data_IF_297067184375
#
_entry.id   IF_297067184375
#
_cell.length_a   1.000
_cell.length_b   1.000
_cell.length_c   1.000
_cell.angle_alpha   90.00
_cell.angle_beta   90.00
_cell.angle_gamma   90.00
#
_symmetry.space_group_name_H-M   'P 1'
#
loop_
_entity.id
_entity.type
_entity.pdbx_description
1 polymer ?
#
# COMPACT_ATOMS: atom_id res chain seq x y z
N UNK A 1 -10.31 1.18 -13.08
CA UNK A 1 -11.15 2.28 -12.82
C UNK A 1 -11.81 2.26 -11.49
N UNK A 2 -12.18 1.29 -10.93
CA UNK A 2 -13.17 1.24 -9.46
C UNK A 2 -11.84 1.02 -8.64
N UNK A 3 -10.77 0.86 -8.13
CA UNK A 3 -10.08 0.73 -7.37
C UNK A 3 -9.14 1.70 -7.32
N UNK A 4 -8.28 2.21 -8.28
CA UNK A 4 -7.94 3.45 -8.13
C UNK A 4 -8.37 4.59 -7.90
N UNK A 5 -10.62 4.34 -8.14
CA UNK A 5 -10.88 5.90 -7.48
C UNK A 5 -11.02 5.24 -5.93
N UNK A 6 -11.44 4.35 -5.58
CA UNK A 6 -11.52 3.81 -4.20
C UNK A 6 -10.36 4.26 -3.31
N UNK A 7 -9.06 4.06 -4.04
CA UNK A 7 -7.52 4.32 -3.27
C UNK A 7 -7.70 5.98 -3.22
N UNK A 8 -7.64 6.90 -4.44
CA UNK A 8 -7.51 8.15 -4.70
C UNK A 8 -8.89 8.64 -3.98
N UNK A 9 -10.40 8.18 -3.68
CA UNK A 9 -11.62 8.39 -3.32
C UNK A 9 -11.26 8.81 -1.72
N UNK A 10 -10.73 7.75 -1.14
CA UNK A 10 -10.33 7.75 0.33
C UNK A 10 -9.22 8.97 0.75
N UNK A 11 -8.01 8.94 -0.10
CA UNK A 11 -7.22 9.89 0.35
C UNK A 11 -7.34 11.37 -0.46
N UNK A 12 -8.53 11.28 -1.56
CA UNK A 12 -8.74 12.74 -1.34
C UNK A 12 -9.85 12.83 -0.29
N UNK A 13 -10.55 12.28 -0.07
CA UNK A 13 -11.77 13.27 0.96
C UNK A 13 -11.92 12.45 2.45
N UNK A 14 -10.53 12.26 2.89
CA UNK A 14 -10.40 11.98 4.57
C UNK A 14 -9.32 11.93 4.97
N UNK A 15 -8.23 11.67 4.05
CA UNK A 15 -6.24 12.17 4.58
C UNK A 15 -6.72 13.70 5.06
N UNK A 16 -7.35 14.75 4.15
CA UNK A 16 -6.84 15.89 4.76
C UNK A 16 -7.55 15.95 6.34
N UNK A 17 -8.66 15.06 6.35
CA UNK A 17 -9.84 15.51 7.94
C UNK A 17 -8.78 14.86 9.19
N UNK A 18 -7.31 13.77 8.75
CA UNK A 18 -7.16 12.95 9.67
C UNK A 18 -5.86 13.75 10.29
N UNK A 19 -5.90 14.93 11.15
CA UNK A 19 -5.07 15.73 11.82
C UNK A 19 -4.22 14.91 12.66
N UNK A 20 -4.62 14.03 13.78
CA UNK A 20 -3.71 13.29 14.47
C UNK A 20 -3.24 12.27 14.20
N UNK A 21 -2.45 11.31 14.71
CA UNK A 21 -2.01 9.92 14.76
C UNK A 21 -3.11 9.34 14.30
N UNK A 22 -3.51 8.72 13.22
CA UNK A 22 -4.92 7.88 12.98
C UNK A 22 -4.46 6.61 12.21
N UNK A 23 -4.28 5.66 12.69
CA UNK A 23 -4.18 4.54 12.05
C UNK A 23 -5.51 3.84 11.24
N UNK A 24 -5.56 3.94 10.33
CA UNK A 24 -6.96 3.47 9.32
C UNK A 24 -6.68 1.65 9.00
N UNK A 25 -7.60 1.12 9.74
CA UNK A 25 -6.71 -0.17 9.15
C UNK A 25 -8.60 -1.00 8.69
N UNK A 26 -7.55 -2.78 8.60
CA UNK A 26 -9.10 -3.52 7.83
C UNK A 26 -9.24 -3.17 6.19
N UNK A 27 -8.24 -3.36 5.21
CA UNK A 27 -8.51 -2.82 3.88
C UNK A 27 -9.22 -4.03 3.14
N UNK A 28 -10.40 -3.55 2.16
CA UNK A 28 -10.96 -4.36 1.40
C UNK A 28 -9.86 -5.52 0.96
N UNK A 29 -9.91 -6.52 0.78
CA UNK A 29 -9.17 -7.78 0.09
C UNK A 29 -8.39 -7.30 -1.61
N UNK A 30 -9.90 -6.63 -2.47
CA UNK A 30 -9.39 -6.43 -3.83
C UNK A 30 -8.24 -5.33 -3.84
N UNK A 31 -7.99 -4.57 -2.80
CA UNK A 31 -7.01 -3.70 -2.54
C UNK A 31 -5.63 -3.71 -2.34
N UNK A 32 -5.38 -5.31 -1.75
CA UNK A 32 -4.42 -5.21 -0.99
C UNK A 32 -4.15 -6.64 -1.01
N UNK A 33 -3.74 -7.26 -2.80
CA UNK A 33 -3.36 -8.76 -3.03
C UNK A 33 -2.44 -9.09 -2.27
N UNK A 34 -1.48 -8.83 -1.31
CA UNK A 34 0.05 -9.33 -1.48
C UNK A 34 -0.24 -9.88 0.67
N UNK A 35 -1.57 -9.06 1.22
CA UNK A 35 -2.16 -8.78 2.20
C UNK A 35 -2.77 -10.24 2.69
N UNK A 36 -2.68 -10.90 4.06
CA UNK A 36 -3.82 -11.93 4.40
C UNK A 36 -4.46 -11.30 4.92
N UNK A 37 -5.82 -12.29 4.45
CA UNK A 37 -7.27 -11.92 4.85
C UNK A 37 -7.51 -11.39 6.68
N UNK A 38 -8.08 -10.77 6.94
CA UNK A 38 -8.11 -11.04 8.32
C UNK A 38 -9.10 -12.42 9.24
N UNK A 39 -8.38 -12.89 10.00
CA UNK A 39 -9.07 -13.72 10.59
C UNK A 39 -10.14 -14.02 11.00
N UNK A 40 -10.97 -12.98 11.53
CA UNK A 40 -12.13 -12.59 12.14
C UNK A 40 -13.22 -12.36 11.20
N UNK A 41 -13.01 -11.22 10.58
CA UNK A 41 -13.76 -10.19 9.52
C UNK A 41 -13.46 -10.73 7.85
N UNK A 42 -14.81 -11.13 7.49
CA UNK A 42 -14.66 -11.24 6.18
C UNK A 42 -14.85 -10.14 5.23
N UNK A 43 -14.07 -10.27 3.62
CA UNK A 43 -13.48 -9.44 2.86
C UNK A 43 -13.01 -7.81 2.93
N UNK A 44 -11.96 -7.98 3.90
CA UNK A 44 -11.52 -7.23 4.27
C UNK A 44 -9.83 -8.44 4.62
N UNK A 45 -8.66 -7.15 4.76
CA UNK A 45 -7.56 -7.90 5.42
C UNK A 45 -6.38 -7.28 6.12
N UNK A 46 -5.89 -7.80 7.18
CA UNK A 46 -5.05 -7.69 7.80
C UNK A 46 -3.82 -6.53 7.47
N UNK A 47 -4.35 -5.01 7.33
CA UNK A 47 -3.24 -3.89 6.89
C UNK A 47 -3.83 -2.54 8.09
N UNK A 48 -2.57 -2.12 8.15
CA UNK A 48 -2.96 -0.74 8.60
C UNK A 48 -2.19 0.32 8.17
N UNK A 49 -2.58 1.62 7.87
CA UNK A 49 -1.91 2.48 7.25
C UNK A 49 -1.91 3.47 8.78
N UNK A 50 -0.82 4.33 8.98
CA UNK A 50 -0.73 5.21 9.59
C UNK A 50 -0.30 6.65 9.07
N UNK A 51 -1.45 7.94 9.28
CA UNK A 51 -1.69 8.82 8.68
C UNK A 51 -1.54 9.74 9.79
N UNK A 52 -0.73 10.63 9.63
CA UNK A 52 0.02 11.95 10.38
C UNK A 52 -0.39 13.18 9.88
N UNK A 53 -1.07 14.16 10.18
CA UNK A 53 -1.25 15.53 9.68
C UNK A 53 -1.93 15.26 8.17
N UNK A 54 -2.74 14.44 7.91
CA UNK A 54 -3.19 14.45 6.75
C UNK A 54 -2.25 13.55 5.57
N UNK A 55 -1.37 13.27 5.70
CA UNK A 55 -0.32 12.28 5.20
C UNK A 55 -0.08 10.67 5.45
N UNK A 56 0.00 9.82 4.68
CA UNK A 56 0.19 8.82 5.42
C UNK A 56 1.97 8.59 5.61
N UNK A 57 2.17 8.12 7.13
CA UNK A 57 3.68 7.77 7.66
C UNK A 57 4.21 6.52 7.40
N UNK A 58 3.40 5.31 7.61
CA UNK A 58 4.03 4.28 7.73
C UNK A 58 2.48 3.15 7.07
N UNK A 59 3.07 2.11 6.81
CA UNK A 59 1.52 0.96 6.10
C UNK A 59 2.48 -0.39 6.61
N UNK A 60 1.52 -1.25 7.25
CA UNK A 60 1.94 -2.51 7.48
C UNK A 60 0.91 -3.26 7.48
N UNK A 61 0.92 -4.64 7.36
CA UNK A 61 0.42 -6.07 6.95
C UNK A 61 1.10 -7.07 7.51
N UNK A 62 -0.19 -7.96 7.41
CA UNK A 62 0.06 -9.65 7.91
C UNK A 62 0.35 -9.80 6.34
N UNK A 63 1.34 -10.69 6.11
CA UNK A 63 1.78 -10.69 4.52
C UNK A 63 0.78 -12.53 4.05
N UNK A 64 0.27 -12.74 2.95
CA UNK A 64 -0.16 -13.29 2.57
C UNK A 64 0.79 -14.51 2.27
N UNK A 65 0.89 -15.55 2.90
CA UNK A 65 1.84 -16.86 2.50
C UNK A 65 1.49 -17.76 1.86
N UNK A 66 0.31 -18.18 1.71
CA UNK A 66 -0.45 -19.24 0.96
C UNK A 66 0.00 -19.13 -0.73
N UNK A 67 0.64 -19.54 -1.55
CA UNK A 67 1.19 -19.55 -2.70
C UNK A 67 -0.27 -19.51 -3.75
N UNK A 68 -1.36 -20.59 -3.11
CA UNK A 68 -2.16 -20.57 -3.73
C UNK A 68 -3.38 -19.37 -4.02
N UNK A 69 -3.70 -18.86 -3.19
CA UNK A 69 -4.27 -17.57 -2.51
C UNK A 69 -3.31 -16.83 -3.44
N UNK A 70 -2.28 -16.37 -3.45
CA UNK A 70 -1.23 -15.67 -3.89
C UNK A 70 -1.73 -15.71 -5.82
N UNK A 71 -0.88 -17.11 -5.82
CA UNK A 71 -1.58 -17.14 -7.67
C UNK A 71 -3.02 -16.68 -7.71
N UNK A 72 -4.01 -16.99 -7.27
CA UNK A 72 -5.34 -16.43 -7.89
C UNK A 72 -5.44 -14.80 -7.82
N UNK A 73 -4.77 -14.45 -6.99
CA UNK A 73 -5.04 -12.93 -6.66
C UNK A 73 -4.27 -12.34 -7.56
N UNK A 74 -2.65 -12.88 -7.93
CA UNK A 74 -1.75 -12.68 -9.27
C UNK A 74 -2.96 -12.36 -10.50
N UNK A 75 -3.82 -13.57 -10.87
CA UNK A 75 -4.75 -13.79 -11.72
C UNK A 75 -5.99 -12.83 -12.19
N UNK A 76 -6.09 -12.36 -10.82
CA UNK A 76 -7.31 -11.39 -10.63
C UNK A 76 -6.48 -10.08 -10.99
N UNK A 77 -5.62 -9.55 -10.39
CA UNK A 77 -4.90 -8.45 -10.94
C UNK A 77 -4.28 -8.48 -12.48
N UNK A 78 -3.75 -9.24 -13.17
CA UNK A 78 -3.78 -9.66 -14.82
C UNK A 78 -5.03 -9.51 -15.62
N UNK A 79 -6.29 -9.58 -14.77
CA UNK A 79 -7.53 -9.33 -15.32
C UNK A 79 -7.61 -8.14 -15.21
N UNK A 80 -7.67 -7.58 -14.39
CA UNK A 80 -7.75 -5.57 -13.76
C UNK A 80 -6.75 -5.24 -15.04
N UNK A 81 -5.24 -5.68 -15.23
CA UNK A 81 -4.28 -4.81 -16.07
C UNK A 81 -4.77 -5.38 -17.24
N UNK A 82 -5.74 -5.79 -18.04
CA UNK A 82 -5.88 -5.95 -19.34
C UNK A 82 -7.26 -5.82 -19.29
N UNK A 83 -8.10 -5.17 -18.65
CA UNK A 83 -9.22 -4.56 -18.24
C UNK A 83 -8.70 -2.42 -18.53
N UNK A 84 -7.16 -2.45 -18.44
CA UNK A 84 -6.70 -0.93 -18.62
C UNK A 84 -6.62 -0.09 -17.00
N UNK A 85 -6.22 -1.05 -15.82
CA UNK A 85 -5.94 -0.71 -14.59
C UNK A 85 -4.62 -0.68 -14.77
N UNK A 86 -3.56 0.16 -14.87
CA UNK A 86 -2.39 0.88 -14.92
C UNK A 86 -1.37 0.11 -13.39
N UNK A 87 -2.12 0.16 -12.61
CA UNK A 87 -1.75 0.02 -11.03
C UNK A 87 -1.67 -1.29 -10.67
N UNK A 88 -2.27 -2.42 -11.45
CA UNK A 88 -2.60 -3.79 -11.16
C UNK A 88 -1.36 -4.26 -11.42
N UNK A 89 -0.94 -5.23 -10.69
CA UNK A 89 0.51 -6.49 -10.54
C UNK A 89 0.49 -7.41 -11.72
N UNK A 90 1.72 -7.27 -11.81
CA UNK A 90 2.05 -8.30 -12.64
C UNK A 90 2.47 -9.53 -12.07
N UNK A 91 2.16 -10.66 -12.89
CA UNK A 91 2.03 -12.37 -12.06
C UNK A 91 3.32 -12.14 -12.54
N UNK A 92 4.23 -12.65 -11.17
CA UNK A 92 5.23 -12.92 -11.28
C UNK A 92 5.71 -14.69 -10.47
N UNK A 93 5.71 -15.54 -11.47
CA UNK A 93 6.27 -16.40 -10.99
C UNK A 93 7.32 -17.27 -10.38
N UNK A 94 8.93 -16.54 -10.07
CA UNK A 94 10.01 -16.39 -9.15
C UNK A 94 9.33 -16.51 -7.89
N UNK A 95 8.62 -15.83 -7.48
CA UNK A 95 8.36 -15.03 -6.56
C UNK A 95 6.69 -15.82 -6.01
N UNK A 96 6.22 -16.87 -6.79
CA UNK A 96 5.31 -17.93 -6.26
C UNK A 96 6.21 -19.18 -6.25
N UNK A 97 6.95 -19.48 -7.10
CA UNK A 97 7.93 -20.65 -6.55
C UNK A 97 8.76 -20.32 -5.39
N UNK A 98 9.31 -19.36 -5.28
CA UNK A 98 9.88 -18.73 -3.84
C UNK A 98 8.98 -19.29 -2.72
N UNK A 99 7.81 -18.76 -2.98
CA UNK A 99 6.77 -18.66 -1.60
C UNK A 99 6.43 -20.58 -1.18
N UNK A 100 6.63 -21.07 -2.68
CA UNK A 100 6.26 -22.71 -2.52
C UNK A 100 6.95 -23.53 -1.63
N UNK A 101 8.33 -22.98 -1.73
CA UNK A 101 9.31 -23.52 -1.05
C UNK A 101 9.45 -23.19 0.69
N UNK A 102 7.93 -22.84 1.23
CA UNK A 102 7.77 -22.36 2.53
C UNK A 102 7.82 -21.03 3.11
N UNK A 103 7.11 -20.26 2.88
CA UNK A 103 7.29 -19.09 3.36
C UNK A 103 6.30 -19.21 4.68
N UNK A 104 7.07 -18.51 5.82
CA UNK A 104 6.41 -18.31 7.21
C UNK A 104 5.75 -17.18 7.45
N UNK A 105 4.90 -17.82 8.65
CA UNK A 105 4.35 -16.90 9.06
C UNK A 105 5.25 -15.25 9.22
N UNK A 106 4.63 -14.15 8.17
CA UNK A 106 5.33 -12.89 8.02
C UNK A 106 4.59 -11.89 8.41
N UNK A 107 5.10 -10.89 8.79
CA UNK A 107 4.84 -9.20 8.93
C UNK A 107 5.81 -8.34 8.42
N UNK A 108 5.26 -7.02 7.73
CA UNK A 108 5.80 -6.37 7.11
C UNK A 108 5.32 -4.64 7.89
N UNK A 109 6.45 -4.02 7.76
CA UNK A 109 6.36 -2.64 7.98
C UNK A 109 6.87 -1.46 7.16
N UNK A 110 6.37 -0.62 6.31
CA UNK A 110 7.04 0.42 5.58
C UNK A 110 6.91 1.75 6.72
N UNK A 111 7.86 2.12 6.31
CA UNK A 111 7.75 3.85 7.30
C UNK A 111 8.60 4.91 5.95
N UNK A 112 7.96 6.12 5.58
CA UNK A 112 8.40 6.70 4.84
C UNK A 112 9.77 7.93 5.91
N UNK A 113 10.94 7.79 6.03
CA UNK A 113 12.19 8.36 6.66
C UNK A 113 11.51 10.25 6.17
N UNK A 114 11.57 10.39 4.62
CA UNK A 114 11.70 12.28 4.74
C UNK A 114 10.03 12.40 5.57
N UNK A 115 8.78 11.74 5.25
CA UNK A 115 7.27 11.79 5.85
C UNK A 115 7.45 11.60 7.57
N UNK A 116 8.81 11.20 8.28
CA UNK A 116 8.77 11.11 9.53
C UNK A 116 9.62 12.55 9.84
N UNK A 117 10.20 12.88 9.27
CA UNK A 117 11.06 14.20 9.16
C UNK A 117 10.23 15.28 9.00
N UNK A 118 9.25 15.22 8.03
CA UNK A 118 8.05 16.14 8.32
C UNK A 118 7.14 15.96 9.45
N UNK A 119 7.10 14.67 9.76
CA UNK A 119 5.77 14.78 11.00
C UNK A 119 6.31 15.63 12.46
N UNK A 120 7.77 15.40 12.40
CA UNK A 120 8.29 15.69 13.35
C UNK A 120 9.10 17.46 13.45
N UNK A 121 9.34 17.70 12.51
CA UNK A 121 9.89 18.77 12.76
C UNK A 121 8.51 20.36 11.93
N UNK A 122 7.31 19.33 11.15
CA UNK A 122 6.68 20.58 10.40
C UNK A 122 7.26 20.97 8.94
N UNK A 123 8.26 21.00 8.54
CA UNK A 123 9.01 20.75 6.77
C UNK A 123 8.08 20.23 5.99
N UNK A 124 7.91 20.65 4.71
CA UNK A 124 7.61 20.24 3.81
C UNK A 124 8.98 19.06 2.86
N UNK A 125 8.43 18.29 1.92
CA UNK A 125 8.96 17.10 1.54
C UNK A 125 9.87 17.28 1.16
N UNK A 126 10.07 18.89 0.24
CA UNK A 126 10.81 19.23 -0.43
C UNK A 126 12.27 20.00 0.46
N UNK A 127 11.91 19.94 1.77
CA UNK A 127 13.01 20.41 2.64
C UNK A 127 13.94 19.12 3.77
N UNK A 128 13.40 18.16 3.30
CA UNK A 128 13.53 16.73 4.26
C UNK A 128 13.99 16.09 3.10
N UNK A 129 14.24 16.35 1.89
CA UNK A 129 14.89 15.54 0.67
C UNK A 129 16.13 16.00 0.70
N UNK A 130 17.35 15.31 1.03
CA UNK A 130 18.36 15.78 0.87
C UNK A 130 18.73 16.45 -0.70
N UNK A 131 18.60 15.53 -1.77
CA UNK A 131 18.96 16.47 -2.99
C UNK A 131 17.38 15.96 -3.61
N UNK A 132 16.09 17.28 -3.98
CA UNK A 132 15.18 17.02 -4.00
C UNK A 132 15.41 17.53 -5.89
N UNK A 133 14.41 16.31 -6.69
CA UNK A 133 14.59 17.15 -8.24
C UNK A 133 13.84 18.34 -8.38
N UNK A 134 15.16 18.84 -8.89
CA UNK A 134 13.95 20.36 -9.72
C UNK A 134 14.15 20.05 -11.45
N UNK A 135 12.64 20.76 -11.33
CA UNK A 135 12.82 21.06 -12.73
C UNK A 135 13.59 21.86 -14.01
N UNK A 136 13.76 21.04 -14.83
CA UNK A 136 14.94 21.71 -15.93
C UNK A 136 14.30 23.15 -16.29
N UNK A 137 14.81 23.87 -15.87
CA UNK A 137 14.42 25.32 -16.94
C UNK A 137 14.61 25.35 -18.27
N UNK A 138 13.56 25.21 -18.23
CA UNK A 138 13.33 25.55 -20.15
C UNK A 138 14.04 26.90 -20.59
N UNK A 139 15.04 26.60 -21.47
CA UNK A 139 15.89 27.97 -22.17
C UNK A 139 14.81 28.19 -23.03
#
# INVERSE_FOLDING_TARGET
>A
LRRQRQMCIRDSLCADQLEGPIFVRDFPVETSPLTRDHRSKRGVTEKWDLYVRGFELATAYSVLVDPVIQRQRFEDQARLAAAGDDEAMVLDEDFLEAMEQGMPPTCGTGMGIDRLLMALTGLGIRETVLFPMVKPQSK
#
